data_IF_184175076006
#
_entry.id   IF_184175076006
#
_cell.length_a   1.000
_cell.length_b   1.000
_cell.length_c   1.000
_cell.angle_alpha   90.00
_cell.angle_beta   90.00
_cell.angle_gamma   90.00
#
_symmetry.space_group_name_H-M   'P 1'
#
loop_
_entity.id
_entity.type
_entity.pdbx_description
1 polymer ?
#
# COMPACT_ATOMS: atom_id res chain seq x y z
N UNK A 1 -32.12 -21.96 64.70
CA UNK A 1 -33.19 -21.88 63.78
C UNK A 1 -32.42 -20.66 62.75
N UNK A 2 -32.60 -21.66 61.87
CA UNK A 2 -31.37 -21.42 60.90
C UNK A 2 -31.04 -19.96 59.99
N UNK A 3 -29.82 -19.54 60.53
CA UNK A 3 -29.10 -18.48 59.66
C UNK A 3 -29.51 -18.23 57.92
N UNK A 4 -30.29 -17.45 57.74
CA UNK A 4 -30.43 -17.30 55.89
C UNK A 4 -28.99 -16.84 55.41
N UNK A 5 -28.42 -17.98 54.63
CA UNK A 5 -27.81 -17.27 53.54
C UNK A 5 -28.26 -16.25 52.42
N UNK A 6 -27.39 -14.87 52.88
CA UNK A 6 -27.31 -13.99 51.55
C UNK A 6 -26.59 -14.10 50.71
N UNK A 7 -27.23 -15.00 49.54
CA UNK A 7 -26.43 -15.94 48.56
C UNK A 7 -26.74 -14.82 47.44
N UNK A 8 -26.50 -13.41 47.10
CA UNK A 8 -26.81 -12.48 46.37
C UNK A 8 -26.09 -12.73 45.28
N UNK A 9 -27.50 -13.34 44.36
CA UNK A 9 -27.19 -13.34 42.82
C UNK A 9 -26.40 -12.71 42.92
N UNK A 10 -24.56 -12.48 42.13
CA UNK A 10 -23.74 -11.77 41.27
C UNK A 10 -23.79 -12.34 40.20
N UNK A 11 -25.04 -11.26 39.37
CA UNK A 11 -25.02 -11.16 37.87
C UNK A 11 -24.20 -10.57 37.45
N UNK A 12 -23.33 -10.92 36.73
CA UNK A 12 -22.45 -10.75 35.68
C UNK A 12 -22.59 -9.11 35.17
N UNK A 13 -21.35 -8.25 35.36
CA UNK A 13 -20.66 -7.69 33.64
C UNK A 13 -19.62 -7.66 33.66
N UNK A 14 -19.27 -8.94 33.02
CA UNK A 14 -17.71 -9.05 32.13
C UNK A 14 -18.07 -8.34 31.24
N UNK A 15 -18.01 -6.95 31.03
CA UNK A 15 -17.76 -5.96 30.11
C UNK A 15 -16.42 -5.89 29.36
N UNK A 16 -16.74 -6.85 28.54
CA UNK A 16 -15.61 -7.30 27.40
C UNK A 16 -15.17 -5.52 27.18
N UNK A 17 -13.33 -5.25 27.11
CA UNK A 17 -13.51 -4.12 26.95
C UNK A 17 -13.46 -4.97 25.46
N UNK A 18 -14.45 -4.35 24.39
CA UNK A 18 -14.00 -4.76 22.97
C UNK A 18 -13.21 -3.27 22.63
N UNK A 19 -11.98 -3.30 23.13
CA UNK A 19 -10.43 -1.90 22.60
C UNK A 19 -11.74 -1.66 20.62
N UNK A 20 -12.54 -0.99 20.73
CA UNK A 20 -12.02 -0.41 19.25
C UNK A 20 -10.99 -0.91 18.63
N UNK A 21 -10.62 -2.06 17.80
CA UNK A 21 -9.53 -1.65 17.01
C UNK A 21 -9.68 -0.68 16.68
N UNK A 22 -8.37 0.62 16.31
CA UNK A 22 -8.71 1.76 15.80
C UNK A 22 -8.43 1.66 14.54
N UNK A 23 -9.40 1.75 13.81
CA UNK A 23 -9.55 1.75 12.36
C UNK A 23 -8.28 2.36 11.78
N UNK A 24 -7.86 1.39 10.65
CA UNK A 24 -6.72 1.53 10.26
C UNK A 24 -6.85 2.02 8.66
N UNK A 25 -6.38 2.33 7.70
CA UNK A 25 -6.29 2.35 6.29
C UNK A 25 -5.47 1.04 5.84
N UNK A 26 -6.12 0.33 4.87
CA UNK A 26 -5.97 -0.34 3.88
C UNK A 26 -5.35 -0.62 2.97
N UNK A 27 -3.86 -0.69 2.82
CA UNK A 27 -3.18 0.09 1.96
C UNK A 27 -2.53 -0.97 0.82
N UNK A 28 -2.74 -0.83 -0.59
CA UNK A 28 -2.40 -1.49 -1.70
C UNK A 28 -2.00 -0.30 -2.82
N UNK A 29 -0.75 -1.22 -3.27
CA UNK A 29 -0.10 -0.37 -4.66
C UNK A 29 -0.39 -1.10 -5.80
N UNK A 30 -0.71 -0.51 -7.07
CA UNK A 30 -0.87 -1.28 -8.28
C UNK A 30 -0.23 -0.44 -9.46
N UNK A 31 0.41 -0.94 -10.75
CA UNK A 31 0.74 -0.64 -11.51
C UNK A 31 -0.46 -0.27 -12.44
N UNK A 32 -0.54 0.98 -13.04
CA UNK A 32 -1.43 1.29 -13.89
C UNK A 32 -1.52 1.04 -15.29
N UNK A 33 -0.21 1.87 -15.79
CA UNK A 33 0.19 1.98 -16.89
C UNK A 33 1.63 2.51 -16.86
N UNK A 34 2.19 2.36 -17.99
CA UNK A 34 3.58 2.54 -18.41
C UNK A 34 4.01 2.60 -19.66
N UNK A 35 4.78 3.54 -20.07
CA UNK A 35 5.36 3.95 -22.24
C UNK A 35 6.57 5.12 -22.29
N UNK A 36 7.24 4.84 -23.15
CA UNK A 36 8.06 6.34 -23.50
C UNK A 36 7.30 7.04 -23.93
N UNK A 37 7.31 8.20 -23.48
CA UNK A 37 6.97 9.47 -24.45
C UNK A 37 7.55 9.72 -25.56
N UNK A 38 7.21 9.66 -26.78
CA UNK A 38 7.54 10.10 -28.05
C UNK A 38 8.81 11.07 -28.00
N UNK A 39 8.11 11.83 -27.41
CA UNK A 39 8.64 13.25 -27.72
C UNK A 39 10.06 13.78 -26.89
N UNK A 40 10.23 12.58 -25.72
CA UNK A 40 11.09 13.09 -24.90
C UNK A 40 12.25 11.60 -25.04
N UNK A 41 11.73 10.53 -24.89
CA UNK A 41 12.30 9.09 -24.77
C UNK A 41 12.27 9.00 -23.57
N UNK A 42 11.39 9.71 -22.65
CA UNK A 42 11.52 9.79 -21.30
C UNK A 42 10.35 8.22 -21.11
N UNK A 43 10.53 7.21 -19.90
CA UNK A 43 10.06 6.49 -19.74
C UNK A 43 8.76 6.86 -18.77
N UNK A 44 8.04 6.89 -19.18
CA UNK A 44 6.52 7.69 -17.65
C UNK A 44 6.00 6.22 -17.24
N UNK A 45 5.84 6.47 -16.44
CA UNK A 45 5.12 5.17 -15.09
C UNK A 45 4.13 5.27 -14.30
N UNK A 46 2.68 5.39 -14.19
CA UNK A 46 1.56 5.67 -13.24
C UNK A 46 1.21 4.36 -12.80
N UNK A 47 1.04 4.67 -11.11
CA UNK A 47 0.70 3.51 -10.42
C UNK A 47 -0.78 4.10 -9.28
N UNK A 48 -1.16 3.55 -9.16
CA UNK A 48 -2.83 3.58 -7.97
C UNK A 48 -2.05 3.44 -6.61
N UNK A 49 -2.58 3.98 -5.55
CA UNK A 49 -2.30 3.58 -4.28
C UNK A 49 -4.08 3.20 -4.01
N UNK A 50 -4.36 1.76 -3.75
CA UNK A 50 -5.83 2.45 -2.81
C UNK A 50 -5.67 2.52 -1.61
N UNK A 51 -6.78 3.02 -0.76
CA UNK A 51 -7.16 2.70 0.63
C UNK A 51 -8.55 2.09 0.91
N UNK A 52 -8.67 0.75 1.24
CA UNK A 52 -9.77 -0.19 1.28
C UNK A 52 -10.32 0.15 2.83
N UNK A 53 -9.47 0.73 3.30
CA UNK A 53 -9.47 0.81 5.21
C UNK A 53 -10.93 2.43 5.54
N UNK A 54 -11.24 1.88 6.55
CA UNK A 54 -12.44 3.02 7.02
C UNK A 54 -11.68 4.25 7.68
N UNK A 55 -9.89 4.40 7.25
CA UNK A 55 -9.38 5.67 8.38
C UNK A 55 -8.51 5.74 7.13
N UNK A 56 -8.14 7.52 7.29
CA UNK A 56 -6.49 7.76 6.45
C UNK A 56 -5.43 7.34 6.39
N UNK A 57 -4.91 7.29 5.78
CA UNK A 57 -3.27 6.67 5.31
C UNK A 57 -2.39 8.21 5.59
N UNK A 58 -1.80 8.38 6.44
CA UNK A 58 -0.93 9.46 6.75
C UNK A 58 0.51 9.68 6.46
N UNK A 59 0.80 10.50 5.98
CA UNK A 59 2.75 10.61 6.04
C UNK A 59 3.43 9.45 4.76
N UNK A 60 2.84 8.33 4.01
CA UNK A 60 2.82 7.29 3.23
C UNK A 60 4.14 8.01 2.46
N UNK A 61 4.75 6.64 2.86
CA UNK A 61 6.41 6.44 1.71
C UNK A 61 6.23 5.65 0.83
N UNK A 62 6.75 6.09 -0.35
CA UNK A 62 6.66 5.01 -1.39
C UNK A 62 8.32 4.76 -1.65
N UNK A 63 8.49 3.52 -1.93
CA UNK A 63 9.81 3.52 -3.22
C UNK A 63 9.22 2.45 -4.17
N UNK A 64 9.55 3.15 -5.32
CA UNK A 64 9.41 2.27 -6.71
C UNK A 64 10.93 2.29 -7.08
N UNK A 65 10.52 1.26 -7.79
CA UNK A 65 12.33 0.95 -8.72
C UNK A 65 11.55 0.27 -9.90
N UNK A 66 12.08 0.30 -11.17
CA UNK A 66 12.04 -0.27 -12.44
C UNK A 66 13.07 -0.75 -12.45
N UNK A 67 13.10 -2.45 -12.66
CA UNK A 67 13.91 -3.76 -13.31
C UNK A 67 13.49 -3.87 -14.72
N UNK A 68 15.09 -4.37 -14.98
CA UNK A 68 14.75 -4.60 -16.33
C UNK A 68 14.71 -6.31 -16.16
N UNK A 69 14.85 -7.11 -17.50
CA UNK A 69 14.40 -8.79 -17.42
C UNK A 69 15.62 -9.41 -16.63
N UNK A 70 16.69 -9.34 -16.18
CA UNK A 70 18.15 -9.29 -15.42
C UNK A 70 17.71 -8.93 -14.42
N UNK A 71 16.49 -8.57 -13.72
CA UNK A 71 16.51 -7.74 -12.53
C UNK A 71 17.68 -6.66 -11.96
N UNK A 72 18.23 -5.74 -13.46
CA UNK A 72 18.77 -4.53 -13.10
C UNK A 72 18.33 -3.47 -12.99
N UNK A 73 18.58 -2.81 -11.91
CA UNK A 73 17.88 -1.48 -11.44
C UNK A 73 18.11 -0.32 -12.81
N UNK A 74 16.96 0.20 -13.31
CA UNK A 74 16.74 1.22 -14.40
C UNK A 74 16.35 2.73 -14.05
N UNK A 75 15.72 2.40 -12.77
CA UNK A 75 15.17 4.19 -12.36
C UNK A 75 14.69 3.58 -11.11
N UNK A 76 14.26 4.57 -10.28
CA UNK A 76 14.29 4.35 -9.06
C UNK A 76 13.30 6.11 -8.88
N UNK A 77 12.32 5.78 -8.07
CA UNK A 77 11.73 6.96 -7.23
C UNK A 77 11.23 7.06 -5.74
N UNK A 78 11.43 7.99 -4.63
CA UNK A 78 10.56 8.11 -3.62
C UNK A 78 9.62 8.99 -3.53
N UNK A 79 8.40 8.39 -3.19
CA UNK A 79 7.32 9.51 -3.12
C UNK A 79 6.60 9.72 -1.99
N UNK A 80 5.97 10.63 -1.72
CA UNK A 80 5.47 10.76 -0.05
C UNK A 80 4.33 11.75 -0.45
N UNK A 81 3.50 10.72 0.16
CA UNK A 81 1.66 11.45 -0.05
C UNK A 81 1.19 11.23 0.98
N UNK A 82 1.05 12.72 1.88
CA UNK A 82 0.62 13.52 2.74
C UNK A 82 -0.31 12.27 3.73
N UNK A 83 -1.62 12.62 1.74
CA UNK A 83 -2.57 11.71 3.04
C UNK A 83 -3.41 10.93 1.98
N UNK A 84 -3.36 9.75 1.78
CA UNK A 84 -4.40 8.62 1.45
C UNK A 84 -6.34 8.79 1.82
N UNK A 85 -7.11 9.11 1.42
CA UNK A 85 -8.46 8.89 2.21
C UNK A 85 -8.73 7.77 2.09
N UNK A 86 -9.96 7.53 2.84
CA UNK A 86 -10.45 6.29 3.40
C UNK A 86 -11.39 6.35 2.16
N UNK A 87 -11.33 4.70 1.86
CA UNK A 87 -11.94 4.13 0.67
C UNK A 87 -12.03 5.13 -0.95
N UNK A 88 -10.46 5.83 -1.14
CA UNK A 88 -10.03 6.21 -1.99
C UNK A 88 -8.97 5.49 -2.73
N UNK A 89 -8.34 6.10 -3.96
CA UNK A 89 -7.46 5.80 -4.55
C UNK A 89 -6.72 7.02 -5.28
N UNK A 90 -5.69 7.31 -5.07
CA UNK A 90 -4.50 7.95 -5.28
C UNK A 90 -4.02 8.22 -6.37
N UNK A 91 -3.40 8.40 -7.87
CA UNK A 91 -2.87 8.21 -8.85
C UNK A 91 -1.65 8.97 -8.99
N UNK A 92 -0.49 8.74 -8.97
CA UNK A 92 0.65 9.20 -8.83
C UNK A 92 1.79 8.97 -10.60
N UNK A 93 2.69 9.23 -10.79
CA UNK A 93 3.22 9.29 -12.45
C UNK A 93 4.88 9.66 -11.53
N UNK A 94 5.62 9.00 -11.87
CA UNK A 94 7.56 9.41 -11.91
C UNK A 94 7.50 8.82 -13.19
N UNK A 95 8.86 9.55 -13.83
CA UNK A 95 9.45 9.59 -15.10
C UNK A 95 10.93 8.92 -14.49
N UNK A 96 11.36 8.13 -15.57
CA UNK A 96 12.97 7.57 -15.49
C UNK A 96 13.21 8.38 -17.30
N UNK A 97 14.09 9.54 -16.69
CA UNK A 97 14.38 10.36 -17.91
C UNK A 97 16.05 9.16 -18.76
N UNK A 98 15.62 9.41 -20.28
CA UNK A 98 16.39 8.79 -21.06
C UNK A 98 16.99 7.62 -20.26
N UNK A 99 16.00 6.03 -20.43
CA UNK A 99 16.44 5.34 -20.20
C UNK A 99 16.94 4.51 -21.31
N UNK A 100 18.09 4.25 -21.26
CA UNK A 100 19.16 3.55 -22.22
C UNK A 100 18.52 2.55 -22.89
N UNK A 101 17.79 2.64 -23.66
CA UNK A 101 16.85 1.28 -24.18
C UNK A 101 15.66 2.03 -25.58
N UNK A 102 15.50 1.10 -25.95
CA UNK A 102 13.99 1.19 -27.17
C UNK A 102 12.54 1.15 -26.64
N UNK A 103 11.44 1.21 -27.54
CA UNK A 103 10.13 0.87 -27.50
C UNK A 103 9.83 -0.56 -27.32
N UNK A 104 10.41 -1.36 -28.32
CA UNK A 104 10.30 -2.94 -28.13
C UNK A 104 10.93 -3.82 -26.57
N UNK A 105 12.20 -2.94 -25.92
CA UNK A 105 12.38 -3.89 -25.09
C UNK A 105 11.52 -3.57 -23.67
N UNK A 106 11.01 -2.43 -23.48
CA UNK A 106 9.95 -2.04 -22.68
C UNK A 106 8.97 -2.97 -22.03
N UNK A 107 8.56 -3.80 -23.04
CA UNK A 107 7.84 -4.78 -22.51
C UNK A 107 8.53 -6.07 -21.38
N UNK A 108 9.50 -6.33 -21.20
CA UNK A 108 10.52 -6.83 -20.27
C UNK A 108 10.54 -6.51 -19.00
N UNK A 109 9.89 -5.44 -18.84
CA UNK A 109 10.10 -4.70 -17.55
C UNK A 109 9.31 -4.79 -16.40
N UNK A 110 9.90 -4.94 -15.02
CA UNK A 110 8.95 -5.01 -14.32
C UNK A 110 8.73 -4.01 -13.29
N UNK A 111 7.63 -3.40 -12.16
CA UNK A 111 7.62 -2.14 -11.61
C UNK A 111 7.77 -3.10 -9.90
N UNK A 112 8.54 -2.29 -9.00
CA UNK A 112 8.80 -2.90 -7.69
C UNK A 112 8.31 -2.18 -6.87
N UNK A 113 6.94 -1.65 -6.67
CA UNK A 113 6.54 -0.29 -5.67
C UNK A 113 6.24 -1.35 -3.81
N UNK A 114 6.80 -0.67 -2.86
CA UNK A 114 6.67 -1.00 -1.50
C UNK A 114 6.85 0.45 -0.78
N UNK A 115 5.54 0.57 0.34
CA UNK A 115 5.72 1.51 1.41
C UNK A 115 6.87 1.15 2.22
N UNK A 116 7.22 2.35 2.09
CA UNK A 116 8.13 2.00 3.22
C UNK A 116 8.16 2.56 4.79
N UNK A 117 7.25 3.69 4.80
CA UNK A 117 6.52 4.68 6.02
C UNK A 117 5.29 4.47 5.89
N UNK A 118 4.52 4.57 6.90
CA UNK A 118 3.21 4.73 7.15
C UNK A 118 2.55 5.05 8.32
N UNK A 119 1.70 6.21 8.23
CA UNK A 119 1.18 6.56 9.67
C UNK A 119 -0.05 5.91 9.49
N UNK A 120 -0.73 5.15 10.59
CA UNK A 120 -2.35 4.60 10.35
C UNK A 120 -2.69 3.47 9.41
N UNK A 121 -1.83 3.24 8.82
CA UNK A 121 -2.07 1.98 7.86
C UNK A 121 -1.85 0.93 8.25
N UNK A 122 -2.11 -0.71 7.58
CA UNK A 122 -1.58 -1.70 7.34
C UNK A 122 -1.62 -1.78 5.76
N UNK A 123 -0.35 -2.39 5.57
CA UNK A 123 0.18 -2.51 4.44
C UNK A 123 0.05 -3.82 3.56
N UNK A 124 -0.83 -4.74 3.06
CA UNK A 124 -1.56 -5.40 2.23
C UNK A 124 -0.59 -6.33 1.70
N UNK A 125 0.31 -5.97 1.19
CA UNK A 125 1.60 -6.85 0.80
C UNK A 125 2.69 -7.18 1.52
N UNK A 126 2.59 -6.73 2.75
CA UNK A 126 2.71 -7.49 3.66
C UNK A 126 2.18 -8.52 4.60
N UNK A 127 1.26 -8.88 4.89
CA UNK A 127 0.37 -9.69 5.03
C UNK A 127 0.07 -10.56 4.13
N UNK A 128 0.05 -10.12 2.82
CA UNK A 128 -0.08 -11.38 2.04
C UNK A 128 0.29 -11.18 0.55
N UNK A 129 1.72 -11.80 0.17
CA UNK A 129 2.86 -11.71 -0.05
C UNK A 129 2.70 -12.10 -1.70
N UNK A 130 1.75 -13.33 -1.92
CA UNK A 130 1.13 -13.74 -3.00
C UNK A 130 0.37 -12.12 -4.11
N UNK A 131 -0.15 -11.07 -3.17
CA UNK A 131 -0.32 -10.27 -3.94
C UNK A 131 0.79 -9.54 -4.49
N UNK A 132 2.00 -9.32 -4.39
CA UNK A 132 3.25 -8.68 -4.43
C UNK A 132 3.50 -9.82 -6.11
N UNK A 133 3.37 -10.89 -6.12
CA UNK A 133 3.91 -12.10 -7.24
C UNK A 133 2.62 -12.06 -8.21
N UNK A 134 1.53 -11.79 -7.67
CA UNK A 134 0.63 -11.43 -8.86
C UNK A 134 0.73 -10.30 -10.27
N UNK A 135 1.55 -9.25 -9.42
CA UNK A 135 2.16 -7.89 -10.33
C UNK A 135 3.69 -8.18 -11.40
N UNK A 136 4.22 -9.22 -10.84
CA UNK A 136 5.37 -9.37 -11.51
C UNK A 136 5.55 -9.81 -13.17
#
# INVERSE_FOLDING_TARGET
>A
MRLGLVSGLLLIIFLSLSGCAKEQALIITELDEWGISDATGNLVIRYKIYNFGYAPAENLEYFCKVVDENNDNIGTTTDIVDEVPETAVSEREFVVENPEMTKDEIKAYRMQCYATKCINCELLEERIPEIIDSRI
#
